data_IF_667575312611
#
_entry.id   IF_667575312611
#
_cell.length_a   1.000
_cell.length_b   1.000
_cell.length_c   1.000
_cell.angle_alpha   90.00
_cell.angle_beta   90.00
_cell.angle_gamma   90.00
#
_symmetry.space_group_name_H-M   'P 1'
#
loop_
_entity.id
_entity.type
_entity.pdbx_description
1 polymer ?
#
# COMPACT_ATOMS: atom_id res chain seq x y z
N UNK A 1 17.84 -36.88 6.83
CA UNK A 1 17.16 -35.70 6.19
C UNK A 1 16.57 -34.45 7.47
N UNK A 2 17.43 -34.75 8.59
CA UNK A 2 16.98 -33.58 9.84
C UNK A 2 17.01 -32.61 9.64
N UNK A 3 18.11 -31.71 8.85
CA UNK A 3 18.70 -30.68 7.89
C UNK A 3 17.99 -29.60 7.82
N UNK A 4 16.81 -30.73 6.65
CA UNK A 4 16.10 -29.53 5.81
C UNK A 4 15.00 -28.81 6.55
N UNK A 5 14.69 -29.34 8.05
CA UNK A 5 13.96 -28.70 9.05
C UNK A 5 14.36 -27.22 9.40
N UNK A 6 15.53 -27.60 10.26
CA UNK A 6 16.02 -26.36 10.67
C UNK A 6 16.54 -25.13 9.69
N UNK A 7 16.84 -25.61 8.25
CA UNK A 7 17.25 -24.75 7.27
C UNK A 7 16.05 -24.05 7.31
N UNK A 8 15.09 -24.37 7.28
CA UNK A 8 13.60 -23.81 6.80
C UNK A 8 12.66 -23.11 7.77
N UNK A 9 13.23 -23.43 9.08
CA UNK A 9 12.92 -22.53 10.56
C UNK A 9 13.71 -21.35 10.66
N UNK A 10 15.41 -21.41 10.05
CA UNK A 10 16.09 -20.08 9.83
C UNK A 10 15.58 -19.08 9.16
N UNK A 11 15.54 -19.92 7.99
CA UNK A 11 14.85 -18.80 6.71
C UNK A 11 13.14 -18.35 7.16
N UNK A 12 12.17 -19.11 7.45
CA UNK A 12 11.44 -17.71 8.25
C UNK A 12 11.64 -16.97 9.16
N UNK A 13 12.18 -17.67 10.18
CA UNK A 13 12.75 -16.40 10.89
C UNK A 13 13.75 -15.40 10.65
N UNK A 14 14.73 -15.29 9.62
CA UNK A 14 15.47 -14.56 9.30
C UNK A 14 14.27 -13.49 8.14
N UNK A 15 13.54 -14.25 7.39
CA UNK A 15 12.51 -13.32 6.60
C UNK A 15 11.69 -12.32 7.34
N UNK A 16 11.31 -13.10 8.72
CA UNK A 16 10.21 -12.39 9.44
C UNK A 16 10.80 -11.08 10.05
N UNK A 17 12.24 -11.54 10.46
CA UNK A 17 13.02 -10.52 11.13
C UNK A 17 13.13 -9.29 10.23
N UNK A 18 13.96 -9.75 9.04
CA UNK A 18 13.85 -8.30 8.04
C UNK A 18 12.83 -7.84 7.55
N UNK A 19 11.08 -8.58 7.04
CA UNK A 19 10.08 -7.64 7.42
C UNK A 19 9.63 -6.52 8.35
N UNK A 20 9.80 -7.24 9.49
CA UNK A 20 9.51 -6.42 10.96
C UNK A 20 10.38 -5.60 11.05
N UNK A 21 11.54 -5.10 10.09
CA UNK A 21 12.90 -4.17 10.23
C UNK A 21 12.29 -3.42 9.01
N UNK A 22 11.72 -3.67 7.99
CA UNK A 22 11.40 -2.73 7.03
C UNK A 22 10.44 -2.27 7.23
N UNK A 23 9.16 -2.77 7.72
CA UNK A 23 8.00 -2.00 7.54
C UNK A 23 8.11 -0.79 8.63
N UNK A 24 8.52 -0.43 9.80
CA UNK A 24 8.91 0.57 10.25
C UNK A 24 9.34 2.09 9.87
N UNK A 25 10.75 1.46 8.73
CA UNK A 25 11.36 2.05 8.53
C UNK A 25 10.55 3.11 6.94
N UNK A 26 9.49 2.48 6.64
CA UNK A 26 8.94 2.78 5.65
C UNK A 26 7.56 3.77 5.95
N UNK A 27 7.26 3.47 7.00
CA UNK A 27 6.46 4.43 7.59
C UNK A 27 6.65 5.37 8.01
N UNK A 28 8.33 5.40 8.80
CA UNK A 28 8.37 6.88 9.17
C UNK A 28 9.35 7.34 8.00
N UNK A 29 9.23 7.06 6.25
CA UNK A 29 9.91 7.38 5.65
C UNK A 29 11.29 7.88 5.31
N UNK A 30 11.97 6.81 6.75
CA UNK A 30 13.20 6.46 6.26
C UNK A 30 13.79 5.59 5.18
N UNK A 31 13.10 4.62 5.01
CA UNK A 31 13.42 3.74 3.56
C UNK A 31 13.04 4.41 2.27
N UNK A 32 13.60 4.91 1.22
CA UNK A 32 13.19 5.51 0.22
C UNK A 32 12.70 4.14 -0.69
N UNK A 33 11.91 4.31 -1.01
CA UNK A 33 11.62 3.18 -2.18
C UNK A 33 11.45 3.45 -3.58
N UNK A 34 12.85 3.45 -4.24
CA UNK A 34 13.36 3.54 -5.59
C UNK A 34 12.87 2.69 -6.91
N UNK A 35 12.49 1.09 -6.87
CA UNK A 35 12.10 0.27 -6.46
C UNK A 35 10.76 -0.63 -6.47
N UNK A 36 9.63 -0.50 -6.49
CA UNK A 36 8.80 -1.06 -5.82
C UNK A 36 8.59 -2.43 -6.14
N UNK A 37 9.23 -2.72 -7.47
CA UNK A 37 8.95 -4.60 -7.81
C UNK A 37 9.93 -5.27 -7.16
N UNK A 38 10.89 -4.51 -6.57
CA UNK A 38 12.03 -5.60 -5.90
C UNK A 38 11.78 -5.15 -3.85
N UNK A 39 11.21 -4.35 -3.56
CA UNK A 39 10.29 -4.54 -2.63
C UNK A 39 9.01 -5.42 -2.14
N UNK A 40 8.16 -5.43 -3.55
CA UNK A 40 7.53 -6.11 -3.85
C UNK A 40 7.73 -7.68 -3.26
N UNK A 41 8.61 -8.47 -4.21
CA UNK A 41 9.61 -9.79 -4.14
C UNK A 41 9.87 -9.87 -3.49
N UNK A 42 10.78 -8.99 -2.35
CA UNK A 42 11.27 -9.39 -1.11
C UNK A 42 9.68 -9.17 -0.08
N UNK A 43 8.64 -8.44 -0.41
CA UNK A 43 7.55 -9.07 0.73
C UNK A 43 6.93 -10.44 -0.07
N UNK A 44 7.37 -11.02 -0.70
CA UNK A 44 6.50 -12.31 -1.70
C UNK A 44 7.35 -13.35 -2.00
N UNK A 45 8.86 -13.25 -0.94
CA UNK A 45 9.74 -14.78 -1.35
C UNK A 45 9.35 -15.60 -0.24
N UNK A 46 8.37 -15.18 0.51
CA UNK A 46 8.32 -16.33 1.43
C UNK A 46 7.21 -16.80 1.62
N UNK A 47 6.36 -18.10 0.76
CA UNK A 47 4.93 -18.13 0.69
C UNK A 47 4.55 -19.04 1.66
N UNK A 48 5.08 -19.06 2.93
CA UNK A 48 4.65 -19.48 4.93
C UNK A 48 3.93 -18.40 5.47
N UNK A 49 5.05 -17.07 4.82
CA UNK A 49 4.86 -15.70 5.68
C UNK A 49 4.12 -14.56 4.43
N UNK A 50 3.24 -14.38 4.77
CA UNK A 50 2.67 -13.25 4.06
C UNK A 50 3.55 -11.99 5.23
N UNK A 51 3.32 -10.77 4.56
CA UNK A 51 3.55 -9.49 5.49
C UNK A 51 2.21 -9.13 6.31
N UNK A 52 2.07 -8.98 7.43
CA UNK A 52 1.20 -8.62 8.81
C UNK A 52 -0.18 -7.21 7.71
N UNK A 53 -1.46 -7.94 7.07
CA UNK A 53 -2.10 -7.51 6.90
C UNK A 53 -2.68 -5.98 7.00
N UNK A 54 -2.38 -5.48 8.04
CA UNK A 54 -2.81 -4.36 8.70
C UNK A 54 -1.94 -3.35 8.71
N UNK A 55 -0.63 -4.47 8.76
CA UNK A 55 0.57 -3.01 8.12
C UNK A 55 0.81 -2.93 7.12
N UNK A 56 0.67 -3.96 6.35
CA UNK A 56 0.36 -3.20 4.66
C UNK A 56 -1.09 -2.03 4.48
N UNK A 57 -2.05 -2.26 4.96
CA UNK A 57 -2.81 -1.30 5.41
C UNK A 57 -2.77 -0.10 5.63
N UNK A 58 -1.98 0.12 6.78
CA UNK A 58 -1.63 1.36 7.09
C UNK A 58 -0.69 2.17 6.17
N UNK A 59 0.41 1.34 5.76
CA UNK A 59 1.57 2.01 5.25
C UNK A 59 0.40 2.53 3.35
N UNK A 60 -0.52 1.39 3.19
CA UNK A 60 -0.90 1.50 1.99
C UNK A 60 -2.29 3.47 2.30
N UNK A 61 -2.44 3.15 3.26
CA UNK A 61 -3.67 4.70 3.22
C UNK A 61 -2.61 5.30 4.06
N UNK A 62 -1.36 5.77 3.70
CA UNK A 62 -0.73 6.93 4.48
C UNK A 62 -0.69 8.00 3.24
N UNK A 63 -0.90 9.19 3.88
CA UNK A 63 -0.73 10.35 3.07
C UNK A 63 0.38 10.69 2.82
N UNK A 64 0.43 11.73 1.67
CA UNK A 64 1.36 12.62 1.20
C UNK A 64 1.78 13.48 2.08
N UNK A 65 3.05 13.30 2.65
CA UNK A 65 3.40 14.50 3.09
C UNK A 65 4.17 15.62 2.61
N UNK A 66 4.00 16.41 3.01
CA UNK A 66 4.71 17.89 2.43
C UNK A 66 5.98 17.74 2.62
N UNK A 67 6.66 18.40 1.39
CA UNK A 67 7.97 17.82 1.96
C UNK A 67 8.86 16.66 1.32
N UNK A 68 7.56 15.47 1.19
CA UNK A 68 8.04 14.01 0.93
C UNK A 68 7.71 14.21 -0.45
N UNK A 69 8.95 12.91 -1.18
CA UNK A 69 8.91 12.62 -2.72
C UNK A 69 7.36 11.91 -3.07
N UNK A 70 6.67 12.80 -4.25
CA UNK A 70 5.87 12.28 -4.58
C UNK A 70 6.07 10.52 -5.24
N UNK A 71 7.03 10.77 -5.48
CA UNK A 71 7.54 9.19 -6.49
C UNK A 71 8.44 8.16 -5.41
N UNK A 72 8.50 8.47 -4.52
CA UNK A 72 8.55 7.65 -3.10
C UNK A 72 7.91 7.14 -2.69
N UNK A 73 6.98 7.95 -2.32
CA UNK A 73 5.60 8.00 -2.09
C UNK A 73 4.70 6.88 -2.71
N UNK A 74 4.59 7.29 -3.97
CA UNK A 74 3.32 6.28 -4.83
C UNK A 74 4.32 4.86 -4.88
N UNK A 75 5.70 4.43 -4.85
CA UNK A 75 6.10 3.30 -5.22
C UNK A 75 6.16 2.95 -3.62
N UNK A 76 6.04 2.99 -2.92
CA UNK A 76 5.84 2.97 -1.70
C UNK A 76 3.87 2.09 -1.35
N UNK A 77 3.12 2.82 -1.74
CA UNK A 77 2.03 2.61 -2.10
C UNK A 77 1.42 1.37 -3.17
N UNK A 78 2.13 1.83 -4.17
CA UNK A 78 2.21 0.82 -5.37
C UNK A 78 2.68 -0.24 -4.88
N UNK A 79 3.73 -0.61 -4.42
CA UNK A 79 4.09 -1.87 -2.98
C UNK A 79 2.82 -2.83 -2.52
N UNK A 80 2.83 -1.44 -1.72
CA UNK A 80 1.44 -2.19 -0.94
C UNK A 80 0.36 -2.52 -1.49
N UNK A 81 0.19 -2.21 -2.27
CA UNK A 81 -1.34 -2.33 -3.49
C UNK A 81 -1.19 -3.87 -3.92
N UNK A 82 0.18 -3.75 -4.70
CA UNK A 82 0.51 -5.35 -4.95
C UNK A 82 0.47 -6.25 -3.71
N UNK A 83 0.90 -5.74 -2.64
CA UNK A 83 0.77 -6.95 -1.44
C UNK A 83 -0.79 -7.04 -1.36
N UNK A 84 -1.70 -6.00 -1.11
CA UNK A 84 -3.06 -6.19 -0.82
C UNK A 84 -3.46 -7.19 -2.06
N UNK A 85 -3.22 -7.06 -3.26
CA UNK A 85 -3.78 -8.23 -4.45
C UNK A 85 -2.99 -9.35 -4.00
N UNK A 86 -2.26 -9.71 -3.11
CA UNK A 86 -1.96 -11.51 -2.53
C UNK A 86 -3.18 -12.16 -1.50
N UNK A 87 -3.80 -10.97 -0.64
CA UNK A 87 -4.98 -11.39 0.05
C UNK A 87 -5.77 -11.94 -0.48
N UNK A 88 -6.93 -12.48 0.35
CA UNK A 88 -8.25 -12.36 -0.18
C UNK A 88 -9.19 -11.58 0.04
N UNK A 89 -9.92 -11.10 -1.10
CA UNK A 89 -10.75 -9.81 -0.69
C UNK A 89 -11.41 -9.75 0.86
N UNK A 90 -12.26 -10.56 1.15
CA UNK A 90 -13.46 -11.33 2.31
C UNK A 90 -11.83 -10.70 3.30
N UNK A 91 -11.07 -11.13 3.32
CA UNK A 91 -10.11 -10.54 4.46
C UNK A 91 -9.24 -9.48 4.81
N UNK A 92 -9.34 -8.64 3.13
CA UNK A 92 -9.05 -7.14 3.26
C UNK A 92 -10.14 -6.58 4.06
N UNK A 93 -11.21 -6.56 3.40
CA UNK A 93 -12.71 -6.18 3.57
C UNK A 93 -12.90 -5.92 5.40
N UNK A 94 -12.38 -7.28 5.74
CA UNK A 94 -12.77 -6.92 7.36
C UNK A 94 -11.82 -6.47 8.13
N UNK A 95 -10.30 -6.97 7.49
CA UNK A 95 -9.41 -6.11 8.25
C UNK A 95 -9.27 -4.84 8.34
N UNK A 96 -10.27 -3.73 7.15
CA UNK A 96 -10.39 -2.47 7.16
C UNK A 96 -11.62 -2.05 8.04
N UNK A 97 -12.63 -2.54 7.74
CA UNK A 97 -14.09 -3.07 8.89
C UNK A 97 -13.17 -2.58 10.58
N UNK A 98 -12.06 -3.28 10.85
CA UNK A 98 -11.36 -3.51 12.13
C UNK A 98 -10.49 -2.20 12.49
N UNK A 99 -9.86 -1.82 11.31
CA UNK A 99 -9.20 -1.04 11.65
C UNK A 99 -9.63 0.62 11.81
N UNK A 100 -10.78 0.99 11.90
CA UNK A 100 -11.58 2.16 12.41
C UNK A 100 -11.38 3.39 11.13
N UNK A 101 -10.43 3.36 10.34
CA UNK A 101 -9.55 4.02 9.33
C UNK A 101 -9.82 5.78 9.74
N UNK A 102 -11.31 6.09 9.31
CA UNK A 102 -11.84 7.18 9.35
C UNK A 102 -11.16 8.07 10.83
N UNK A 103 -10.88 7.93 12.29
CA UNK A 103 -11.06 8.75 13.00
C UNK A 103 -9.88 9.31 12.75
N UNK A 104 -8.87 9.21 12.24
CA UNK A 104 -7.33 9.28 11.83
C UNK A 104 -7.53 10.21 10.55
N UNK A 105 -8.39 10.49 9.58
CA UNK A 105 -8.39 11.33 8.43
C UNK A 105 -9.12 12.26 8.75
N UNK A 106 -10.05 12.21 9.86
CA UNK A 106 -10.77 14.07 10.11
C UNK A 106 -10.37 14.27 11.45
N UNK A 107 -9.37 14.87 11.50
CA UNK A 107 -8.11 15.53 12.54
C UNK A 107 -9.15 15.55 14.46
N UNK A 108 -7.85 15.19 14.44
CA UNK A 108 -7.70 14.62 16.13
C UNK A 108 -8.43 15.64 17.22
N UNK A 109 -9.73 15.71 17.06
CA UNK A 109 -10.40 16.44 18.08
C UNK A 109 -11.29 15.35 19.04
N UNK A 110 -10.98 14.99 19.94
CA UNK A 110 -11.58 13.90 20.66
C UNK A 110 -13.06 14.56 21.65
N UNK A 111 -13.10 16.09 21.29
CA UNK A 111 -14.61 16.35 21.74
C UNK A 111 -15.68 16.29 20.49
N UNK A 112 -15.59 16.00 19.37
CA UNK A 112 -16.21 15.54 18.03
C UNK A 112 -16.87 13.83 17.91
N UNK A 113 -16.65 13.08 19.23
CA UNK A 113 -16.81 11.89 19.37
C UNK A 113 -18.26 11.54 19.51
N UNK A 114 -19.42 12.37 19.09
CA UNK A 114 -20.44 12.37 19.23
C UNK A 114 -21.14 12.09 18.08
N UNK A 115 -21.93 10.93 17.77
CA UNK A 115 -23.18 10.53 16.83
C UNK A 115 -23.20 11.02 15.35
N UNK A 116 -22.10 9.67 15.17
CA UNK A 116 -22.47 9.22 13.84
C UNK A 116 -21.82 7.84 13.57
N UNK A 117 -22.45 6.44 13.40
CA UNK A 117 -21.63 5.38 12.89
C UNK A 117 -21.80 5.27 11.59
N UNK A 118 -21.73 6.48 11.19
CA UNK A 118 -21.32 6.29 9.42
C UNK A 118 -19.91 5.67 8.94
N UNK A 119 -19.34 4.90 9.73
CA UNK A 119 -18.34 4.29 8.80
C UNK A 119 -18.63 3.68 7.30
N UNK A 120 -17.62 4.52 6.27
CA UNK A 120 -18.68 4.01 5.10
C UNK A 120 -18.01 2.57 4.60
N UNK A 121 -18.43 2.10 3.68
CA UNK A 121 -18.12 0.49 3.59
C UNK A 121 -16.15 0.59 3.62
N UNK A 122 -15.68 -0.68 3.67
CA UNK A 122 -14.78 -1.02 3.55
C UNK A 122 -14.39 -0.64 1.77
N UNK A 123 -15.58 -1.24 0.66
CA UNK A 123 -15.33 -1.06 -0.24
C UNK A 123 -14.92 0.82 -1.14
N UNK A 124 -15.57 1.18 -0.26
CA UNK A 124 -15.63 2.62 -0.32
C UNK A 124 -14.50 3.11 0.14
N UNK A 125 -14.02 2.88 1.32
CA UNK A 125 -12.67 3.51 1.57
C UNK A 125 -11.52 3.11 0.23
N UNK A 126 -11.67 1.78 -0.41
CA UNK A 126 -10.05 1.41 -1.38
C UNK A 126 -10.90 2.17 -2.18
N UNK A 127 -11.77 2.38 -2.42
CA UNK A 127 -12.33 3.76 -4.30
C UNK A 127 -12.22 4.78 -3.60
N UNK A 128 -12.13 5.22 -2.51
CA UNK A 128 -11.60 6.74 -1.99
C UNK A 128 -9.77 6.97 -2.00
N UNK A 129 -9.23 6.08 -1.46
CA UNK A 129 -8.00 5.64 -1.90
C UNK A 129 -7.48 5.58 -3.16
N UNK A 130 -7.58 5.00 -3.63
CA UNK A 130 -7.48 4.78 -5.23
C UNK A 130 -7.69 6.32 -5.88
N UNK A 131 -9.00 7.01 -5.73
CA UNK A 131 -9.13 8.58 -6.57
C UNK A 131 -7.52 9.06 -5.88
N UNK A 132 -8.21 9.45 -4.94
CA UNK A 132 -7.36 10.29 -3.59
C UNK A 132 -5.59 10.17 -4.64
N UNK A 133 -4.87 8.43 -4.78
CA UNK A 133 -3.51 8.14 -5.14
C UNK A 133 -3.91 9.07 -6.98
N UNK A 134 -4.29 8.40 -7.69
CA UNK A 134 -4.57 9.02 -9.01
C UNK A 134 -4.50 10.68 -8.61
N UNK A 135 -5.63 11.42 -8.51
CA UNK A 135 -5.42 12.59 -8.08
C UNK A 135 -3.93 13.39 -7.88
N UNK A 136 -3.23 13.01 -7.00
CA UNK A 136 -1.92 13.59 -6.35
C UNK A 136 -0.68 13.02 -7.53
N UNK A 137 -0.66 11.77 -7.98
CA UNK A 137 0.17 10.98 -9.30
C UNK A 137 -0.07 11.75 -10.06
N UNK A 138 -1.40 12.21 -10.76
CA UNK A 138 -1.63 12.96 -12.19
C UNK A 138 -0.86 14.58 -11.73
N UNK A 139 -1.32 14.90 -10.77
CA UNK A 139 -1.43 16.50 -10.74
C UNK A 139 0.52 16.76 -10.40
N UNK A 140 1.03 15.99 -10.04
CA UNK A 140 2.76 15.74 -10.11
C UNK A 140 2.96 15.36 -11.37
N UNK A 141 2.83 14.91 -12.05
CA UNK A 141 3.16 14.48 -13.17
C UNK A 141 3.01 15.62 -14.95
N UNK A 142 1.69 15.86 -13.97
CA UNK A 142 1.86 17.24 -15.22
C UNK A 142 2.57 18.40 -14.95
N UNK A 143 2.88 18.66 -13.29
CA UNK A 143 3.70 19.69 -13.11
C UNK A 143 4.86 18.88 -13.79
N UNK A 144 5.49 17.81 -13.66
CA UNK A 144 7.37 17.57 -14.36
C UNK A 144 6.99 17.53 -16.07
N UNK A 145 5.79 17.39 -16.58
CA UNK A 145 5.72 17.37 -17.86
C UNK A 145 5.88 18.98 -18.15
N UNK A 146 5.05 19.65 -17.73
CA UNK A 146 5.17 21.75 -17.62
C UNK A 146 6.48 21.79 -17.91
N UNK A 147 7.57 21.26 -16.69
CA UNK A 147 8.83 21.82 -15.80
C UNK A 147 9.78 21.81 -16.99
N UNK A 148 9.74 20.51 -17.97
CA UNK A 148 10.54 20.30 -18.83
C UNK A 148 11.67 20.00 -18.13
N UNK A 149 11.37 18.68 -16.99
CA UNK A 149 12.61 18.22 -16.50
C UNK A 149 12.95 16.44 -17.40
N UNK A 150 13.38 17.10 -17.90
CA UNK A 150 13.66 15.62 -19.01
C UNK A 150 14.53 14.98 -18.53
N UNK A 151 13.91 13.41 -18.16
CA UNK A 151 15.19 12.30 -18.73
C UNK A 151 14.94 11.07 -17.68
N UNK A 152 14.85 11.23 -16.26
CA UNK A 152 14.98 10.31 -15.17
C UNK A 152 13.50 10.33 -14.52
N UNK A 153 12.62 11.49 -14.10
CA UNK A 153 11.86 11.13 -13.08
C UNK A 153 10.45 11.11 -14.23
N UNK A 154 9.90 11.41 -14.98
CA UNK A 154 8.80 11.53 -15.78
C UNK A 154 8.40 9.69 -15.88
N UNK A 155 9.44 9.24 -16.68
CA UNK A 155 9.18 7.39 -16.88
C UNK A 155 9.31 6.46 -15.99
N UNK A 156 9.94 7.31 -15.05
CA UNK A 156 9.70 6.37 -13.67
C UNK A 156 8.59 6.66 -12.76
N UNK A 157 8.01 7.82 -13.01
CA UNK A 157 7.03 7.92 -12.23
C UNK A 157 5.23 7.54 -13.00
N UNK A 158 5.52 7.27 -14.23
CA UNK A 158 4.60 7.31 -15.40
C UNK A 158 4.64 5.40 -15.48
N UNK A 159 5.75 5.09 -15.14
CA UNK A 159 5.96 3.69 -15.09
C UNK A 159 4.95 2.64 -13.87
N UNK A 160 5.52 3.92 -12.15
CA UNK A 160 4.61 3.59 -11.08
C UNK A 160 3.76 3.51 -11.47
N UNK A 161 2.84 4.87 -11.54
CA UNK A 161 1.38 5.05 -11.84
C UNK A 161 1.25 4.17 -13.06
N UNK A 162 1.23 3.52 -13.64
CA UNK A 162 0.65 3.09 -15.03
C UNK A 162 0.95 1.07 -13.95
N UNK A 163 1.84 0.87 -12.99
CA UNK A 163 1.41 -0.08 -12.82
C UNK A 163 0.53 -0.50 -11.37
N UNK A 164 0.60 1.27 -10.74
CA UNK A 164 -0.77 1.22 -9.77
C UNK A 164 -2.27 1.38 -10.19
N UNK A 165 -2.48 1.48 -11.68
CA UNK A 165 -3.53 1.62 -11.80
C UNK A 165 -3.50 0.16 -12.56
N UNK A 166 -2.83 -0.81 -13.10
CA UNK A 166 -2.95 -1.88 -13.57
C UNK A 166 -3.73 -2.66 -12.21
N UNK A 167 -2.74 -2.51 -10.91
CA UNK A 167 -3.26 -2.79 -9.70
C UNK A 167 -4.57 -3.01 -10.14
N UNK A 168 -5.09 -1.73 -9.56
CA UNK A 168 -6.31 -1.20 -9.87
C UNK A 168 -7.26 -1.88 -10.25
N UNK A 169 -6.59 -2.13 -11.75
CA UNK A 169 -7.80 -3.12 -12.67
C UNK A 169 -7.88 -4.41 -12.09
N UNK A 170 -6.52 -5.03 -12.02
CA UNK A 170 -6.50 -6.30 -11.41
C UNK A 170 -7.54 -6.60 -10.13
N UNK A 171 -7.70 -5.46 -9.09
CA UNK A 171 -8.54 -5.77 -8.10
C UNK A 171 -9.94 -5.65 -8.86
N UNK A 172 -10.09 -4.77 -9.38
CA UNK A 172 -11.73 -4.78 -9.99
C UNK A 172 -12.29 -5.80 -11.16
N UNK A 173 -11.35 -6.44 -11.75
CA UNK A 173 -11.56 -6.86 -12.78
C UNK A 173 -11.40 -8.68 -12.36
N UNK A 174 -11.11 -8.64 -11.29
CA UNK A 174 -10.71 -10.15 -10.55
C UNK A 174 -11.18 -10.14 -8.84
N UNK A 175 -12.16 -10.97 -8.32
CA UNK A 175 -12.45 -11.28 -7.59
C UNK A 175 -12.87 -10.35 -6.45
N UNK A 176 -12.52 -8.96 -6.31
CA UNK A 176 -13.05 -8.17 -5.33
C UNK A 176 -14.82 -7.54 -5.93
N UNK A 177 -14.97 -8.02 -7.02
CA UNK A 177 -16.34 -7.42 -7.52
C UNK A 177 -17.61 -8.49 -8.08
N UNK A 178 -17.17 -9.83 -7.23
CA UNK A 178 -18.10 -10.99 -7.86
C UNK A 178 -19.45 -11.08 -6.85
N UNK A 179 -19.40 -10.66 -5.57
CA UNK A 179 -20.24 -10.57 -5.05
C UNK A 179 -21.01 -9.39 -4.37
N UNK A 180 -21.05 -8.00 -5.40
CA UNK A 180 -21.72 -6.96 -4.85
C UNK A 180 -22.97 -7.02 -6.33
N UNK A 181 -23.57 -8.41 -6.56
CA UNK A 181 -24.99 -8.37 -7.71
C UNK A 181 -25.93 -9.53 -7.71
#
# INVERSE_FOLDING_TARGET
>A
MEAGWRWEDHWQKWYRQSVDSILPLLAEGKLLVNDFATLHALFSLNSKFTVPLNSVLILLFTHQEEGQSVFHWLSMVTTMLMSVCMYPEESVLLQLEEMNLYVKEEGDDPLKVNTLSNTLPPHFLIAKLILRVIIISIKHLNNLIISFNEEENVNAMQKTLGTFLLCCGYMVGGKYLAYSS
#
